data_IF_765458443017
#
_entry.id   IF_765458443017
#
_cell.length_a   1.000
_cell.length_b   1.000
_cell.length_c   1.000
_cell.angle_alpha   90.00
_cell.angle_beta   90.00
_cell.angle_gamma   90.00
#
_symmetry.space_group_name_H-M   'P 1'
#
loop_
_entity.id
_entity.type
_entity.pdbx_description
1 polymer ?
#
# COMPACT_ATOMS: atom_id res chain seq x y z
N UNK A 1 -3.21 34.73 -7.56
CA UNK A 1 -3.05 34.63 -9.13
C UNK A 1 -1.66 34.55 -9.78
N UNK A 2 -2.07 33.42 -9.97
CA UNK A 2 -0.54 32.96 -10.83
C UNK A 2 -1.06 31.81 -12.09
N UNK A 3 -2.17 31.96 -12.49
CA UNK A 3 -2.88 31.20 -13.72
C UNK A 3 -1.45 31.47 -14.91
N UNK A 4 -0.41 30.35 -14.80
CA UNK A 4 0.54 30.58 -15.43
C UNK A 4 0.64 29.30 -16.91
N UNK A 5 -0.16 30.00 -17.95
CA UNK A 5 -1.09 29.32 -18.86
C UNK A 5 -0.07 27.86 -19.84
N UNK A 6 1.09 27.56 -19.41
CA UNK A 6 2.00 26.39 -19.77
C UNK A 6 2.74 26.02 -18.51
N UNK A 7 3.07 26.59 -18.03
CA UNK A 7 4.32 25.87 -16.88
C UNK A 7 3.47 25.07 -15.52
N UNK A 8 2.44 25.23 -15.72
CA UNK A 8 1.51 25.23 -14.30
C UNK A 8 1.11 23.67 -14.30
N UNK A 9 1.25 22.56 -15.46
CA UNK A 9 0.84 21.44 -15.22
C UNK A 9 2.10 20.58 -15.20
N UNK A 10 3.24 21.06 -15.56
CA UNK A 10 4.82 20.80 -15.52
C UNK A 10 5.26 20.56 -14.40
N UNK A 11 4.84 21.55 -13.04
CA UNK A 11 5.18 21.66 -11.83
C UNK A 11 3.88 21.01 -10.97
N UNK A 12 3.08 21.04 -11.33
CA UNK A 12 2.26 19.74 -10.29
C UNK A 12 2.65 18.55 -10.31
N UNK A 13 2.97 18.28 -11.80
CA UNK A 13 3.41 16.84 -12.26
C UNK A 13 4.87 16.49 -12.06
N UNK A 14 5.46 17.60 -11.71
CA UNK A 14 7.28 17.40 -11.23
C UNK A 14 7.21 16.77 -9.82
N UNK A 15 6.11 16.88 -8.89
CA UNK A 15 6.24 16.74 -7.55
C UNK A 15 5.78 15.66 -7.28
N UNK A 16 4.94 14.50 -8.80
CA UNK A 16 3.87 13.70 -8.45
C UNK A 16 4.19 12.26 -9.32
N UNK A 17 4.98 12.44 -10.34
CA UNK A 17 5.36 11.96 -11.36
C UNK A 17 6.89 11.65 -10.50
N UNK A 18 7.08 10.16 -9.88
CA UNK A 18 8.18 9.07 -9.72
C UNK A 18 8.73 8.29 -10.73
N UNK A 19 10.31 7.86 -10.66
CA UNK A 19 10.21 6.25 -11.36
C UNK A 19 10.22 5.55 -10.50
N UNK A 20 9.84 4.01 -10.45
CA UNK A 20 10.35 2.77 -9.60
C UNK A 20 11.68 3.08 -8.65
N UNK A 21 12.76 4.06 -8.71
CA UNK A 21 13.88 4.46 -8.18
C UNK A 21 13.28 5.52 -6.76
N UNK A 22 11.95 6.30 -6.71
CA UNK A 22 11.24 7.25 -6.40
C UNK A 22 12.35 8.16 -6.69
N UNK A 23 13.33 8.39 -7.93
CA UNK A 23 13.13 9.61 -8.25
C UNK A 23 12.26 10.37 -9.22
N UNK A 24 12.14 11.84 -9.78
CA UNK A 24 11.32 12.43 -10.03
C UNK A 24 11.43 12.36 -11.62
N UNK A 25 10.67 11.97 -12.27
CA UNK A 25 10.21 12.18 -13.40
C UNK A 25 9.85 13.52 -14.00
N UNK A 26 10.78 13.65 -15.19
CA UNK A 26 10.60 14.96 -15.66
C UNK A 26 9.75 14.99 -17.29
N UNK A 27 8.34 15.09 -17.38
CA UNK A 27 8.10 14.97 -18.64
C UNK A 27 8.76 16.16 -19.98
N UNK A 28 9.24 15.45 -20.63
CA UNK A 28 9.46 16.15 -22.10
C UNK A 28 8.10 15.75 -23.18
N UNK A 29 8.38 16.72 -24.26
CA UNK A 29 7.72 15.93 -25.42
C UNK A 29 8.82 15.39 -26.51
N UNK A 30 8.03 14.36 -26.49
CA UNK A 30 8.10 12.87 -26.88
C UNK A 30 8.23 11.85 -25.81
N UNK A 31 8.19 12.25 -24.68
CA UNK A 31 7.84 11.14 -23.48
C UNK A 31 6.36 10.49 -23.31
N UNK A 32 6.67 9.56 -23.04
CA UNK A 32 4.87 9.19 -22.64
C UNK A 32 5.36 7.91 -21.47
N UNK A 33 4.69 7.91 -20.29
CA UNK A 33 4.90 7.65 -18.89
C UNK A 33 3.51 6.93 -18.54
N UNK A 34 3.80 5.52 -18.55
CA UNK A 34 2.58 4.78 -18.05
C UNK A 34 3.04 4.46 -16.61
N UNK A 35 1.19 4.40 -15.81
CA UNK A 35 1.66 4.19 -14.84
C UNK A 35 1.14 3.06 -14.57
N UNK A 36 2.43 2.48 -12.93
CA UNK A 36 2.55 1.05 -12.76
C UNK A 36 1.56 0.11 -12.67
N UNK A 37 0.32 0.74 -12.23
CA UNK A 37 -0.80 -0.30 -12.32
C UNK A 37 -0.76 -0.84 -13.67
N UNK A 38 -1.10 0.14 -14.80
CA UNK A 38 -1.25 -0.34 -16.16
C UNK A 38 0.15 -1.12 -16.88
N UNK A 39 1.46 -1.26 -16.24
CA UNK A 39 2.46 -2.15 -16.42
C UNK A 39 1.98 -3.23 -16.31
N UNK A 40 1.22 -3.45 -15.03
CA UNK A 40 1.00 -4.84 -14.35
C UNK A 40 0.16 -5.15 -15.03
N UNK A 41 -1.34 -4.96 -15.31
CA UNK A 41 -2.22 -5.25 -16.27
C UNK A 41 -1.86 -5.49 -17.40
N UNK A 42 -0.79 -4.91 -18.60
CA UNK A 42 -0.85 -5.10 -19.71
C UNK A 42 0.08 -5.87 -19.81
N UNK A 43 1.21 -6.03 -18.76
CA UNK A 43 2.91 -6.48 -19.36
C UNK A 43 3.09 -5.50 -20.09
N UNK A 44 3.38 -4.43 -20.51
CA UNK A 44 3.96 -3.49 -21.40
C UNK A 44 5.44 -2.66 -20.63
N UNK A 45 6.72 -2.74 -21.06
CA UNK A 45 7.88 -2.68 -20.90
C UNK A 45 8.21 -1.24 -21.26
N UNK A 46 9.37 -0.45 -20.45
CA UNK A 46 9.87 1.12 -21.27
C UNK A 46 10.34 0.43 -22.89
N UNK A 47 10.10 1.29 -23.71
CA UNK A 47 10.28 1.31 -24.81
C UNK A 47 9.63 0.48 -25.67
N UNK A 48 8.48 -0.15 -25.52
CA UNK A 48 7.19 -0.76 -25.95
C UNK A 48 6.64 0.17 -26.53
N UNK A 49 5.86 -0.36 -27.90
CA UNK A 49 4.51 0.78 -28.28
C UNK A 49 3.06 0.11 -28.14
N UNK A 50 2.91 1.01 -27.09
CA UNK A 50 1.11 0.77 -26.68
C UNK A 50 0.05 1.63 -27.83
N UNK A 51 -0.77 0.78 -28.18
CA UNK A 51 -2.09 1.16 -28.96
C UNK A 51 -2.93 1.89 -27.45
N UNK A 52 -3.04 3.10 -27.62
CA UNK A 52 -3.89 4.43 -27.00
C UNK A 52 -5.10 4.67 -27.87
N UNK A 53 -6.50 4.64 -27.47
CA UNK A 53 -7.63 5.07 -27.52
C UNK A 53 -7.74 6.45 -26.72
N UNK A 54 -8.41 7.53 -27.10
CA UNK A 54 -8.58 8.46 -26.97
C UNK A 54 -10.33 8.68 -26.36
N UNK A 55 -10.81 9.67 -25.72
CA UNK A 55 -12.20 9.57 -25.12
C UNK A 55 -13.04 9.81 -26.98
N UNK A 56 -12.30 10.00 -27.75
CA UNK A 56 -13.35 9.89 -29.14
C UNK A 56 -13.12 8.83 -29.78
N UNK A 57 -12.56 7.78 -29.03
CA UNK A 57 -12.44 6.52 -30.09
C UNK A 57 -11.34 6.44 -30.96
N UNK A 58 -10.57 7.67 -31.12
CA UNK A 58 -9.33 7.58 -32.04
C UNK A 58 -8.47 6.53 -31.73
N UNK A 59 -7.66 5.53 -32.20
CA UNK A 59 -6.37 5.05 -31.88
C UNK A 59 -5.23 5.25 -32.56
N UNK A 60 -3.97 5.57 -31.66
CA UNK A 60 -3.06 6.42 -31.87
C UNK A 60 -1.44 4.79 -30.77
N UNK A 61 -0.65 5.01 -31.86
CA UNK A 61 0.70 4.59 -31.55
C UNK A 61 1.25 5.22 -30.89
N UNK A 62 1.60 4.52 -29.62
CA UNK A 62 2.63 5.85 -28.70
C UNK A 62 3.81 4.75 -28.11
N UNK A 63 5.04 5.24 -28.16
CA UNK A 63 6.07 4.72 -27.59
C UNK A 63 6.07 4.81 -26.13
N UNK A 64 5.94 3.57 -25.27
CA UNK A 64 5.96 3.95 -23.56
C UNK A 64 7.70 4.34 -23.95
N UNK A 65 7.72 5.30 -22.88
CA UNK A 65 9.60 6.22 -22.09
C UNK A 65 9.62 5.54 -20.86
N UNK A 66 8.63 5.54 -20.17
CA UNK A 66 9.42 5.18 -18.62
C UNK A 66 7.82 4.61 -18.43
N UNK A 67 8.26 4.07 -16.38
CA UNK A 67 6.92 3.84 -15.99
C UNK A 67 6.77 4.42 -14.39
N UNK A 68 5.61 5.48 -14.60
CA UNK A 68 5.38 6.53 -13.25
C UNK A 68 5.02 5.56 -12.19
N UNK A 69 5.56 5.56 -11.01
CA UNK A 69 4.22 5.14 -9.59
C UNK A 69 3.49 5.99 -9.41
N UNK A 70 2.75 5.51 -9.98
CA UNK A 70 1.31 5.90 -9.60
C UNK A 70 0.27 5.17 -8.96
N UNK A 71 0.39 4.82 -7.97
CA UNK A 71 -0.20 4.04 -7.24
C UNK A 71 -1.55 3.86 -7.47
N UNK A 72 -2.57 4.93 -8.22
CA UNK A 72 -4.16 5.04 -8.23
C UNK A 72 -4.17 5.01 -9.53
N UNK A 73 -4.83 4.17 -10.23
CA UNK A 73 -5.58 4.38 -11.42
C UNK A 73 -4.43 3.90 -12.71
N UNK A 74 -5.11 3.76 -13.84
CA UNK A 74 -4.55 3.26 -15.17
C UNK A 74 -4.39 4.70 -16.00
N UNK A 75 -3.17 5.14 -15.59
CA UNK A 75 -3.04 6.69 -16.27
C UNK A 75 -1.96 6.40 -17.18
N UNK A 76 -2.16 7.70 -18.17
CA UNK A 76 -1.24 7.87 -19.58
C UNK A 76 -0.34 8.84 -19.30
N UNK A 77 0.47 9.61 -18.98
CA UNK A 77 1.06 10.91 -18.98
C UNK A 77 2.00 11.34 -20.34
N UNK A 78 1.46 12.19 -20.56
CA UNK A 78 2.16 12.62 -22.35
C UNK A 78 1.97 14.16 -22.04
N UNK A 79 2.79 15.16 -22.95
CA UNK A 79 2.71 16.30 -23.27
C UNK A 79 1.46 16.88 -24.08
N UNK A 80 0.92 18.04 -24.21
CA UNK A 80 0.01 18.52 -25.31
C UNK A 80 0.81 18.09 -26.75
N UNK A 81 2.03 18.44 -26.77
CA UNK A 81 2.77 18.62 -27.97
C UNK A 81 3.07 16.85 -28.45
N UNK A 82 3.11 16.28 -27.44
CA UNK A 82 3.53 14.65 -27.77
C UNK A 82 2.14 13.90 -28.27
N UNK A 83 0.62 14.40 -27.61
CA UNK A 83 -0.59 13.82 -28.04
C UNK A 83 -0.76 14.88 -28.87
N UNK A 84 -0.72 15.76 -29.45
CA UNK A 84 -0.87 16.54 -30.80
C UNK A 84 -0.38 15.18 -32.15
N UNK A 85 1.07 15.21 -31.65
CA UNK A 85 1.69 14.44 -33.03
C UNK A 85 1.27 12.78 -33.20
N UNK A 86 0.76 12.37 -31.72
CA UNK A 86 0.35 11.06 -31.74
C UNK A 86 -1.37 10.56 -32.42
N UNK A 87 -1.79 12.10 -32.41
CA UNK A 87 -2.90 11.55 -32.61
C UNK A 87 -3.50 12.29 -33.58
N UNK A 88 -2.81 13.34 -34.00
CA UNK A 88 -2.93 14.40 -35.33
C UNK A 88 -3.43 15.93 -35.51
N UNK A 89 -3.92 15.63 -33.84
CA UNK A 89 -5.49 16.75 -33.73
C UNK A 89 -5.19 17.56 -32.39
N UNK A 90 -5.67 18.63 -32.00
CA UNK A 90 -5.37 19.17 -30.58
C UNK A 90 -6.08 19.13 -29.71
N UNK A 91 -5.21 18.54 -28.78
CA UNK A 91 -5.73 18.63 -27.74
C UNK A 91 -6.48 18.96 -26.83
N UNK A 92 -8.15 18.60 -26.32
CA UNK A 92 -9.01 19.36 -25.52
C UNK A 92 -8.57 19.67 -24.17
N UNK A 93 -9.02 20.55 -23.23
CA UNK A 93 -8.42 20.49 -21.93
C UNK A 93 -9.92 20.34 -21.39
N UNK A 94 -9.92 19.45 -20.74
CA UNK A 94 -11.51 19.04 -20.03
C UNK A 94 -11.49 19.28 -18.72
N UNK A 95 -10.21 19.36 -17.62
CA UNK A 95 -9.83 19.84 -16.55
C UNK A 95 -8.84 20.49 -16.36
N UNK A 96 -8.94 21.29 -15.32
CA UNK A 96 -7.42 22.09 -14.84
C UNK A 96 -7.35 21.14 -13.31
N UNK A 97 -6.08 21.35 -13.09
CA UNK A 97 -5.58 21.21 -11.57
C UNK A 97 -5.20 22.90 -11.00
N UNK A 98 -5.55 22.61 -9.27
CA UNK A 98 -5.39 23.99 -9.08
C UNK A 98 -4.76 23.90 -7.47
N UNK A 99 -3.41 23.97 -7.42
CA UNK A 99 -2.81 24.33 -6.15
C UNK A 99 -3.01 25.44 -5.02
N UNK A 100 -4.00 24.99 -4.38
CA UNK A 100 -4.32 26.25 -3.08
C UNK A 100 -3.31 26.36 -1.97
N UNK A 101 -3.22 27.39 -2.00
CA UNK A 101 -2.57 27.34 -0.47
C UNK A 101 -3.58 27.67 0.78
N UNK A 102 -3.46 27.61 2.02
CA UNK A 102 -3.96 27.08 3.05
C UNK A 102 -4.40 26.05 3.68
N UNK A 103 -5.06 25.88 4.09
CA UNK A 103 -5.38 24.56 5.59
C UNK A 103 -6.06 23.79 4.53
N UNK A 104 -6.09 22.41 4.92
CA UNK A 104 -7.08 21.51 4.11
C UNK A 104 -8.29 21.92 4.51
N UNK A 105 -8.92 22.55 5.34
CA UNK A 105 -9.87 22.57 5.95
C UNK A 105 -10.85 23.99 4.48
N UNK A 106 -9.95 25.17 4.26
CA UNK A 106 -9.68 25.77 3.37
C UNK A 106 -9.75 25.24 2.14
N UNK A 107 -9.24 24.19 1.60
CA UNK A 107 -9.36 23.35 0.47
C UNK A 107 -10.13 22.87 0.19
N UNK A 108 -11.12 22.40 1.06
CA UNK A 108 -12.28 21.52 1.18
C UNK A 108 -14.08 22.38 0.94
N UNK A 109 -13.26 23.51 1.62
CA UNK A 109 -14.43 24.87 1.51
C UNK A 109 -14.21 25.19 0.20
N UNK A 110 -13.27 25.43 -0.58
CA UNK A 110 -12.97 25.91 -1.53
C UNK A 110 -14.20 24.88 -2.79
N UNK A 111 -13.98 24.00 -2.38
CA UNK A 111 -13.73 22.66 -3.37
C UNK A 111 -15.69 22.71 -3.50
N UNK A 112 -16.10 22.51 -1.77
CA UNK A 112 -17.64 22.80 -1.79
C UNK A 112 -18.69 23.92 -2.55
N UNK A 113 -17.60 25.34 -2.67
CA UNK A 113 -18.13 26.50 -2.83
C UNK A 113 -18.49 26.42 -5.09
N UNK A 114 -16.97 25.88 -5.04
CA UNK A 114 -16.97 25.69 -6.80
C UNK A 114 -18.00 24.37 -7.07
N UNK A 115 -18.59 23.36 -6.38
CA UNK A 115 -19.43 22.07 -7.15
C UNK A 115 -20.75 22.82 -6.89
N UNK A 116 -20.95 24.17 -6.31
CA UNK A 116 -22.29 25.31 -6.48
C UNK A 116 -21.94 26.16 -7.34
N UNK A 117 -21.37 26.36 -8.10
CA UNK A 117 -21.35 27.22 -9.05
C UNK A 117 -21.45 26.46 -10.70
N UNK A 118 -21.97 25.35 -10.26
CA UNK A 118 -22.18 23.99 -12.08
C UNK A 118 -20.94 23.65 -12.82
N UNK A 119 -19.87 23.50 -12.03
CA UNK A 119 -19.06 22.50 -12.35
C UNK A 119 -19.03 21.29 -12.20
N UNK A 120 -19.17 20.87 -13.71
CA UNK A 120 -19.18 19.64 -13.74
C UNK A 120 -18.56 17.84 -13.02
N UNK A 121 -17.63 18.23 -12.53
CA UNK A 121 -16.73 17.04 -11.47
C UNK A 121 -15.67 17.84 -10.69
N UNK A 122 -15.62 18.00 -9.52
CA UNK A 122 -14.60 18.56 -8.03
C UNK A 122 -13.77 17.32 -7.74
N UNK A 123 -13.10 17.38 -7.75
CA UNK A 123 -11.87 16.70 -6.86
C UNK A 123 -11.12 17.18 -6.14
N UNK A 124 -11.23 17.30 -4.50
CA UNK A 124 -10.33 18.30 -3.42
C UNK A 124 -9.35 16.87 -2.77
N UNK A 125 -7.92 16.88 -3.51
CA UNK A 125 -6.97 15.70 -2.58
C UNK A 125 -7.14 16.10 -0.90
N UNK A 126 -7.83 17.12 -0.42
CA UNK A 126 -8.37 17.03 1.25
C UNK A 126 -9.14 16.12 1.69
N UNK A 127 -10.15 16.43 0.85
CA UNK A 127 -11.45 16.16 0.97
C UNK A 127 -11.10 14.13 0.96
N UNK A 128 -10.39 13.75 -0.37
CA UNK A 128 -9.78 12.27 -0.44
C UNK A 128 -8.95 12.19 1.01
N UNK A 129 -8.13 12.73 1.54
CA UNK A 129 -7.47 12.18 2.84
C UNK A 129 -7.94 12.31 3.62
N UNK A 130 -8.98 12.90 3.98
CA UNK A 130 -10.13 12.86 5.13
C UNK A 130 -11.05 11.71 5.20
N UNK A 131 -11.47 11.50 4.04
CA UNK A 131 -12.59 10.01 3.78
C UNK A 131 -11.11 8.78 3.76
N UNK A 132 -10.19 8.74 3.20
CA UNK A 132 -9.00 8.18 3.25
C UNK A 132 -8.54 7.99 4.98
N UNK A 133 -8.80 8.75 5.82
CA UNK A 133 -8.12 8.76 7.15
C UNK A 133 -9.14 7.89 7.86
N UNK A 134 -10.01 8.08 7.45
CA UNK A 134 -11.67 7.78 8.20
C UNK A 134 -11.64 6.16 8.00
N UNK A 135 -11.33 5.73 6.77
CA UNK A 135 -11.31 4.60 6.13
C UNK A 135 -10.65 3.59 6.64
N UNK A 136 -9.36 4.45 7.38
CA UNK A 136 -8.08 3.38 8.13
C UNK A 136 -7.96 3.42 9.42
N UNK A 137 -8.74 3.60 10.20
CA UNK A 137 -9.41 4.31 10.98
C UNK A 137 -9.97 2.97 11.12
N UNK A 138 -11.03 2.03 10.44
CA UNK A 138 -11.84 1.20 10.17
C UNK A 138 -11.14 0.10 9.97
N UNK A 139 -9.98 0.06 9.30
CA UNK A 139 -9.02 -0.98 8.80
C UNK A 139 -8.75 -1.21 10.33
N UNK A 140 -7.92 -0.02 10.65
CA UNK A 140 -6.98 -0.74 11.78
C UNK A 140 -7.56 -0.87 13.47
N UNK A 141 -8.97 -0.75 13.38
CA UNK A 141 -9.86 -1.04 14.54
C UNK A 141 -9.67 -2.62 14.23
N UNK A 142 -9.83 -3.14 12.66
CA UNK A 142 -10.40 -4.73 12.74
C UNK A 142 -8.94 -5.31 12.83
N UNK A 143 -8.09 -5.01 12.28
CA UNK A 143 -6.22 -5.37 12.57
C UNK A 143 -6.41 -5.36 13.95
N UNK A 144 -6.24 -4.62 15.00
CA UNK A 144 -6.28 -4.63 16.28
C UNK A 144 -7.14 -5.76 17.22
N UNK A 145 -8.84 -5.71 16.93
CA UNK A 145 -9.29 -6.76 16.88
C UNK A 145 -9.10 -8.42 16.57
N UNK A 146 -8.11 -8.19 15.41
CA UNK A 146 -7.50 -9.76 14.97
C UNK A 146 -6.51 -10.17 15.82
N UNK A 147 -5.32 -9.38 16.09
CA UNK A 147 -4.39 -9.81 16.68
C UNK A 147 -4.63 -9.61 18.38
N UNK A 148 -5.98 -9.18 18.85
CA UNK A 148 -6.12 -9.47 20.32
C UNK A 148 -6.64 -10.80 20.33
N UNK A 149 -7.66 -11.46 18.93
CA UNK A 149 -8.19 -12.72 19.11
C UNK A 149 -6.96 -13.53 18.90
N UNK A 150 -5.91 -13.07 18.26
CA UNK A 150 -4.60 -14.00 17.67
C UNK A 150 -4.13 -14.31 18.94
N UNK A 151 -3.81 -13.33 19.95
CA UNK A 151 -3.22 -13.29 21.24
C UNK A 151 -3.88 -14.29 22.23
N UNK A 152 -5.76 -14.33 22.00
CA UNK A 152 -6.02 -14.57 23.23
C UNK A 152 -6.11 -16.46 22.79
N UNK A 153 -5.95 -16.82 21.55
CA UNK A 153 -5.72 -18.38 20.62
C UNK A 153 -4.23 -18.93 21.12
N UNK A 154 -3.14 -18.00 21.02
CA UNK A 154 -2.35 -18.55 21.04
C UNK A 154 -2.22 -18.80 23.08
N UNK A 155 -2.85 -17.75 23.81
CA UNK A 155 -2.84 -17.94 25.55
C UNK A 155 -3.17 -19.07 25.38
N UNK A 156 -4.62 -19.45 24.98
CA UNK A 156 -5.22 -20.50 25.51
C UNK A 156 -4.13 -21.89 25.11
N UNK A 157 -3.56 -21.72 23.72
CA UNK A 157 -2.91 -22.59 23.22
C UNK A 157 -1.61 -23.02 24.14
N UNK A 158 -1.16 -22.36 24.85
CA UNK A 158 0.20 -22.53 25.29
C UNK A 158 -0.45 -23.08 26.69
N UNK A 159 -1.34 -22.47 27.45
CA UNK A 159 -1.96 -22.55 28.39
C UNK A 159 -2.23 -23.80 28.11
N UNK A 160 -2.90 -24.50 27.43
CA UNK A 160 -3.67 -25.92 27.39
C UNK A 160 -2.42 -27.27 27.55
N UNK A 161 -1.03 -27.28 26.68
CA UNK A 161 -0.10 -27.41 26.58
C UNK A 161 0.22 -27.49 27.92
N UNK A 162 0.86 -26.44 28.24
CA UNK A 162 1.54 -25.98 29.36
C UNK A 162 0.94 -27.16 30.44
N UNK A 163 -0.78 -27.33 30.78
CA UNK A 163 -1.31 -28.23 31.45
C UNK A 163 -1.40 -29.40 31.30
N UNK A 164 -1.33 -30.11 29.76
CA UNK A 164 -1.17 -31.45 29.54
C UNK A 164 0.38 -32.01 29.82
N UNK A 165 1.53 -31.28 29.84
CA UNK A 165 2.97 -31.25 29.78
C UNK A 165 2.89 -31.81 31.25
N UNK A 166 2.15 -30.68 32.36
CA UNK A 166 2.47 -31.07 33.61
C UNK A 166 1.62 -32.47 34.01
N UNK A 167 0.49 -32.36 33.91
CA UNK A 167 -0.56 -33.81 34.43
C UNK A 167 -0.08 -35.15 33.69
N UNK A 168 1.15 -35.19 32.03
CA UNK A 168 1.60 -36.65 31.97
C UNK A 168 2.94 -36.69 32.82
N UNK A 169 3.68 -35.92 33.53
CA UNK A 169 4.79 -35.67 33.95
C UNK A 169 4.28 -35.73 35.51
N UNK A 170 3.64 -35.87 35.79
CA UNK A 170 3.38 -35.77 37.75
C UNK A 170 3.70 -36.52 38.04
N UNK A 171 3.91 -37.85 37.83
CA UNK A 171 4.34 -38.85 38.25
C UNK A 171 6.09 -38.65 38.62
N UNK A 172 6.77 -38.44 37.42
CA UNK A 172 8.76 -37.96 37.10
C UNK A 172 8.63 -36.93 38.02
N UNK A 173 7.70 -36.16 37.73
CA UNK A 173 7.73 -34.37 39.08
C UNK A 173 7.70 -34.99 40.49
N UNK A 174 6.90 -35.72 40.80
CA UNK A 174 7.02 -36.30 42.37
C UNK A 174 8.29 -36.92 42.74
N UNK A 175 8.44 -37.80 41.50
CA UNK A 175 10.04 -38.45 42.06
C UNK A 175 11.35 -37.31 41.95
N UNK A 176 11.41 -36.41 41.27
CA UNK A 176 12.22 -35.47 41.62
C UNK A 176 12.24 -34.78 42.34
N UNK A 177 10.93 -34.38 43.17
CA UNK A 177 10.66 -33.79 44.38
C UNK A 177 11.24 -34.55 45.67
N UNK A 178 10.95 -36.17 45.59
CA UNK A 178 11.32 -36.94 46.84
C UNK A 178 12.69 -36.86 46.61
N UNK A 179 13.64 -36.87 45.44
CA UNK A 179 15.02 -36.78 45.52
C UNK A 179 15.39 -35.66 45.82
N UNK A 180 14.59 -34.53 46.40
CA UNK A 180 15.16 -33.21 47.31
C UNK A 180 15.56 -32.39 46.60
N UNK A 181 15.00 -32.37 45.00
CA UNK A 181 15.33 -30.72 44.31
C UNK A 181 13.73 -29.71 44.80
N UNK A 182 15.01 -29.11 45.01
CA UNK A 182 13.57 -27.44 45.26
C UNK A 182 12.89 -27.06 43.69
N UNK A 183 11.52 -26.46 44.45
CA UNK A 183 9.84 -26.04 44.09
C UNK A 183 10.58 -25.10 42.55
N UNK A 184 11.41 -24.64 42.87
CA UNK A 184 12.52 -23.31 41.45
C UNK A 184 13.09 -24.19 40.41
N UNK A 185 13.64 -25.41 40.83
CA UNK A 185 14.04 -26.08 39.63
C UNK A 185 13.62 -27.10 39.10
N UNK A 186 12.80 -27.54 39.67
CA UNK A 186 11.14 -28.21 39.06
C UNK A 186 10.42 -27.46 38.01
N UNK A 187 10.14 -25.91 38.56
CA UNK A 187 9.42 -25.20 37.52
C UNK A 187 10.79 -24.35 36.18
N UNK A 188 11.95 -24.07 36.94
CA UNK A 188 13.13 -24.02 36.03
C UNK A 188 12.75 -25.23 34.67
N UNK A 189 13.01 -26.38 34.66
CA UNK A 189 12.67 -27.42 34.17
C UNK A 189 11.76 -27.28 32.95
N UNK A 190 10.74 -27.58 33.45
CA UNK A 190 9.27 -27.63 33.00
C UNK A 190 9.40 -26.31 31.73
N UNK A 191 9.26 -25.19 32.05
CA UNK A 191 9.19 -23.69 31.63
C UNK A 191 10.54 -23.53 30.76
N UNK A 192 11.69 -24.35 30.94
CA UNK A 192 12.61 -24.56 29.66
C UNK A 192 12.41 -25.20 28.53
N UNK A 193 10.96 -26.21 28.41
CA UNK A 193 10.58 -27.04 27.41
C UNK A 193 9.63 -26.08 26.59
N UNK A 194 8.87 -25.58 27.08
CA UNK A 194 7.65 -24.43 26.98
C UNK A 194 8.35 -23.69 26.06
N UNK A 195 9.48 -22.46 26.88
CA UNK A 195 10.22 -21.51 26.45
C UNK A 195 11.24 -22.48 25.11
N UNK A 196 11.58 -23.39 24.88
CA UNK A 196 12.44 -23.45 24.09
C UNK A 196 11.01 -24.17 22.47
N UNK A 197 9.96 -24.63 22.59
CA UNK A 197 8.72 -24.65 21.82
C UNK A 197 8.34 -23.24 21.25
N UNK A 198 8.10 -22.09 22.12
CA UNK A 198 7.40 -21.42 21.90
C UNK A 198 8.68 -20.39 20.97
N UNK A 199 10.14 -20.51 21.32
CA UNK A 199 10.79 -20.13 20.78
C UNK A 199 11.35 -20.50 19.28
N UNK A 200 11.02 -21.75 19.22
CA UNK A 200 10.75 -22.61 17.78
C UNK A 200 9.73 -21.89 17.07
N UNK A 201 8.62 -22.25 17.59
CA UNK A 201 7.31 -21.42 17.16
C UNK A 201 7.43 -20.47 16.93
N UNK A 202 7.98 -19.29 17.42
CA UNK A 202 8.16 -17.90 16.97
C UNK A 202 8.65 -17.96 15.59
N UNK A 203 10.44 -18.66 15.92
CA UNK A 203 11.13 -18.31 14.83
C UNK A 203 10.70 -18.82 13.26
N UNK A 204 9.66 -19.97 13.59
CA UNK A 204 9.11 -20.05 12.13
C UNK A 204 8.04 -19.33 11.96
N UNK A 205 7.18 -18.63 12.78
CA UNK A 205 5.82 -18.32 12.66
C UNK A 205 6.05 -16.97 12.02
N UNK A 206 6.99 -16.01 11.91
CA UNK A 206 7.35 -14.58 11.96
C UNK A 206 7.51 -15.06 10.57
N UNK A 207 8.64 -15.61 9.72
CA UNK A 207 8.74 -15.42 8.46
C UNK A 207 7.59 -16.28 7.85
N UNK A 208 6.55 -17.18 7.94
CA UNK A 208 5.61 -17.80 7.36
C UNK A 208 4.54 -16.89 7.32
N UNK A 209 4.47 -15.81 8.42
CA UNK A 209 3.33 -14.69 8.66
C UNK A 209 3.41 -13.73 7.44
N UNK A 210 4.50 -13.54 7.19
CA UNK A 210 5.59 -12.62 6.00
C UNK A 210 5.83 -12.99 5.06
N UNK A 211 5.69 -14.59 4.45
CA UNK A 211 5.01 -15.12 3.11
C UNK A 211 3.43 -14.78 3.02
N UNK A 212 3.24 -14.79 3.75
CA UNK A 212 1.71 -15.01 3.67
C UNK A 212 1.11 -13.91 3.58
N UNK A 213 1.56 -12.84 4.50
CA UNK A 213 1.34 -10.95 4.14
C UNK A 213 1.54 -10.83 2.28
N UNK A 214 2.66 -11.11 1.97
CA UNK A 214 2.98 -10.50 0.79
C UNK A 214 2.52 -11.49 -0.42
N UNK A 215 1.62 -12.81 0.01
CA UNK A 215 1.23 -13.71 -1.19
C UNK A 215 -0.54 -13.27 -1.20
N UNK A 216 -0.87 -12.46 0.13
CA UNK A 216 -2.04 -12.27 -0.11
C UNK A 216 -2.16 -10.16 -0.70
N UNK A 217 -0.73 -9.91 -0.30
CA UNK A 217 -0.96 -8.68 -1.10
C UNK A 217 -0.45 -8.73 -2.54
N UNK A 218 -0.45 -9.75 -2.94
CA UNK A 218 -0.48 -10.09 -4.21
C UNK A 218 -1.34 -10.21 -5.02
N UNK A 219 -2.26 -11.36 -4.73
CA UNK A 219 -3.59 -11.91 -4.32
C UNK A 219 -4.65 -10.75 -4.71
N UNK A 220 -4.73 -9.57 -3.91
CA UNK A 220 -5.30 -8.50 -3.60
C UNK A 220 -4.77 -7.42 -4.76
N UNK A 221 -3.96 -7.39 -5.41
CA UNK A 221 -3.26 -6.62 -6.47
C UNK A 221 -4.99 -6.35 -7.40
N UNK A 222 -5.58 -5.27 -7.63
CA UNK A 222 -6.81 -5.28 -8.30
C UNK A 222 -6.01 -4.27 -9.36
N UNK A 223 -6.60 -4.25 -10.71
CA UNK A 223 -5.90 -3.80 -12.52
C UNK A 223 -6.09 -2.40 -12.66
N UNK A 224 -6.14 -1.57 -11.39
CA UNK A 224 -6.19 -0.49 -11.04
C UNK A 224 -5.63 0.67 -9.82
N UNK A 225 -5.07 -0.49 -8.72
CA UNK A 225 -4.23 -0.10 -7.71
C UNK A 225 -2.86 -1.12 -7.19
N UNK A 226 -1.92 -0.59 -7.19
CA UNK A 226 -0.73 -0.56 -6.70
C UNK A 226 -0.57 -0.68 -5.49
N UNK A 227 -0.29 -1.72 -4.55
CA UNK A 227 0.29 -1.68 -3.10
C UNK A 227 1.90 -2.06 -2.77
N UNK A 228 2.35 -1.23 -2.52
CA UNK A 228 4.28 -1.62 -2.60
C UNK A 228 4.25 -2.19 -1.20
N UNK A 229 4.17 -3.87 -1.12
CA UNK A 229 4.39 -3.82 0.42
C UNK A 229 6.00 -3.87 0.62
N UNK A 230 5.85 -3.13 1.61
CA UNK A 230 7.38 -2.15 2.17
C UNK A 230 6.97 -2.84 3.94
N UNK A 231 7.56 -4.61 4.67
CA UNK A 231 7.59 -4.45 5.31
C UNK A 231 8.67 -4.03 6.06
N UNK A 232 8.38 -2.87 7.20
CA UNK A 232 9.21 -2.15 8.19
C UNK A 232 9.86 -3.03 8.60
N UNK A 233 11.21 -3.27 9.51
CA UNK A 233 12.36 -4.32 10.10
C UNK A 233 11.33 -4.03 11.31
N UNK A 234 11.01 -3.41 12.04
CA UNK A 234 10.52 -2.85 13.12
C UNK A 234 8.81 -3.68 13.42
N UNK A 235 8.26 -3.92 12.14
CA UNK A 235 7.36 -4.95 12.36
C UNK A 235 7.64 -6.13 13.08
N UNK A 236 8.40 -6.69 12.79
CA UNK A 236 8.99 -8.00 13.54
C UNK A 236 9.32 -8.05 14.67
N UNK A 237 9.42 -6.88 15.46
CA UNK A 237 9.50 -6.62 16.90
C UNK A 237 8.55 -6.83 18.10
#
# INVERSE_FOLDING_TARGET
>A
RDVAPSRGLGDVYKRQLEDESKEPLSLRDGDVYLSKSSQLVLGIQPGDTAQVQDSSLNVAKVKVSDISLNYLGNTLFMTQGTYERAFGRSARLNGIFVLLKGSSADQIAFSKNLKSDGWLSISSTAEHWENFEANFTIINSVVVLVTFMAACLSFVVVFTLSNTNISERERELATIKVLGFRRGEVHHYVNKETLSLTAIGTALGVPLGGLLAESFTYILQMPSLYFDVEVEPLSYV
#
